data_IF_669495271628
#
_entry.id   IF_669495271628
#
_cell.length_a   1.000
_cell.length_b   1.000
_cell.length_c   1.000
_cell.angle_alpha   90.00
_cell.angle_beta   90.00
_cell.angle_gamma   90.00
#
_symmetry.space_group_name_H-M   'P 1'
#
loop_
_entity.id
_entity.type
_entity.pdbx_description
1 polymer ?
#
# COMPACT_ATOMS: atom_id res chain seq x y z
N UNK A 1 -7.48 -30.69 -48.29
CA UNK A 1 -7.36 -29.33 -48.27
C UNK A 1 -8.19 -28.90 -47.40
N UNK A 2 -7.81 -29.33 -46.13
CA UNK A 2 -8.96 -29.22 -44.41
C UNK A 2 -8.19 -27.61 -44.18
N UNK A 3 -8.97 -26.47 -44.13
CA UNK A 3 -8.59 -25.50 -43.29
C UNK A 3 -8.49 -25.60 -41.86
N UNK A 4 -7.34 -25.57 -41.58
CA UNK A 4 -7.37 -25.60 -39.47
C UNK A 4 -7.30 -24.22 -39.35
N UNK A 5 -7.85 -23.34 -38.59
CA UNK A 5 -7.90 -22.12 -38.20
C UNK A 5 -9.37 -21.14 -38.18
N UNK A 6 -10.27 -21.95 -37.04
CA UNK A 6 -11.52 -21.39 -36.84
C UNK A 6 -11.18 -21.23 -35.17
N UNK A 7 -10.29 -21.00 -34.03
CA UNK A 7 -10.78 -20.99 -32.89
C UNK A 7 -11.28 -19.90 -32.63
N UNK A 8 -12.91 -20.19 -32.08
CA UNK A 8 -14.19 -19.12 -31.74
C UNK A 8 -13.31 -18.19 -30.92
N UNK A 9 -13.72 -16.69 -30.98
CA UNK A 9 -13.52 -15.90 -30.64
C UNK A 9 -14.39 -15.35 -29.37
N UNK A 10 -13.22 -15.37 -28.32
CA UNK A 10 -13.90 -15.22 -27.01
C UNK A 10 -14.83 -14.25 -27.26
N UNK A 11 -15.74 -13.96 -27.20
CA UNK A 11 -16.37 -12.75 -26.94
C UNK A 11 -16.45 -12.45 -25.24
N UNK A 12 -15.89 -11.24 -25.20
CA UNK A 12 -15.54 -10.42 -24.04
C UNK A 12 -17.09 -10.33 -23.36
N UNK A 13 -17.98 -10.71 -22.90
CA UNK A 13 -19.52 -10.35 -22.47
C UNK A 13 -18.51 -8.99 -20.94
N UNK A 14 -19.03 -7.72 -21.39
CA UNK A 14 -18.61 -6.82 -20.75
C UNK A 14 -19.37 -6.79 -19.25
N UNK A 15 -20.60 -7.78 -19.17
CA UNK A 15 -21.20 -7.75 -18.17
C UNK A 15 -20.52 -9.23 -17.09
N UNK A 16 -20.09 -10.29 -17.79
CA UNK A 16 -18.82 -11.36 -16.91
C UNK A 16 -18.13 -10.69 -15.94
N UNK A 17 -18.22 -9.98 -15.36
CA UNK A 17 -17.12 -9.34 -13.80
C UNK A 17 -16.91 -10.21 -12.97
N UNK A 18 -15.68 -10.84 -12.69
CA UNK A 18 -15.48 -11.85 -12.12
C UNK A 18 -16.45 -11.37 -10.51
N UNK A 19 -16.62 -12.09 -9.99
CA UNK A 19 -17.51 -11.99 -8.60
C UNK A 19 -16.45 -11.93 -7.41
N UNK A 20 -16.26 -10.61 -6.86
CA UNK A 20 -14.71 -10.51 -6.18
C UNK A 20 -14.81 -11.23 -4.41
N UNK A 21 -14.63 -12.21 -4.26
CA UNK A 21 -14.28 -12.80 -2.85
C UNK A 21 -14.18 -11.43 -1.76
N UNK A 22 -14.91 -11.74 -0.79
CA UNK A 22 -14.32 -10.78 0.22
C UNK A 22 -13.15 -11.48 0.83
N UNK A 23 -11.87 -10.50 1.19
CA UNK A 23 -11.26 -10.44 1.72
C UNK A 23 -11.15 -10.52 3.41
N UNK A 24 -10.22 -11.77 4.26
CA UNK A 24 -10.47 -12.29 5.16
C UNK A 24 -8.94 -12.21 5.41
N UNK A 25 -8.04 -11.95 6.94
CA UNK A 25 -6.87 -12.04 6.90
C UNK A 25 -6.95 -12.46 8.55
N UNK A 26 -6.99 -13.69 8.35
CA UNK A 26 -7.05 -14.64 9.73
C UNK A 26 -8.59 -14.37 10.19
N UNK A 27 -8.90 -14.04 11.70
CA UNK A 27 -10.24 -13.30 12.01
C UNK A 27 -10.26 -12.10 11.53
N UNK A 28 -9.90 -11.14 11.34
CA UNK A 28 -10.32 -10.20 10.68
C UNK A 28 -10.54 -10.03 9.35
N UNK A 29 -12.17 -9.04 9.26
CA UNK A 29 -12.56 -9.13 8.70
C UNK A 29 -12.59 -7.98 7.41
N UNK A 30 -11.79 -8.30 6.21
CA UNK A 30 -11.42 -6.91 5.83
C UNK A 30 -12.61 -6.42 4.27
N UNK A 31 -13.33 -7.82 4.21
CA UNK A 31 -14.81 -7.23 2.89
C UNK A 31 -13.97 -7.29 1.61
N UNK A 32 -13.84 -6.15 1.11
CA UNK A 32 -13.42 -5.65 -0.49
C UNK A 32 -12.10 -5.50 -0.75
N UNK A 33 -11.42 -6.53 -1.48
CA UNK A 33 -10.26 -6.88 -1.99
C UNK A 33 -9.42 -6.06 -2.17
N UNK A 34 -9.48 -4.63 -2.07
CA UNK A 34 -8.38 -3.57 -2.71
C UNK A 34 -8.44 -2.69 -1.58
N UNK A 35 -7.10 -2.55 -0.95
CA UNK A 35 -6.53 -1.65 0.02
C UNK A 35 -5.49 -1.08 0.20
N UNK A 36 -5.28 -0.05 0.59
CA UNK A 36 -3.89 0.82 0.71
C UNK A 36 -2.72 0.23 1.47
N UNK A 37 -1.84 0.06 0.67
CA UNK A 37 -0.40 -0.54 0.79
C UNK A 37 0.28 0.74 2.47
N UNK A 38 1.59 -0.11 2.82
CA UNK A 38 1.74 1.02 3.51
C UNK A 38 3.18 1.49 3.19
N UNK A 39 3.19 2.69 2.96
CA UNK A 39 3.90 3.85 2.43
C UNK A 39 4.33 4.64 3.04
N UNK A 40 6.48 4.68 3.66
CA UNK A 40 6.61 5.50 4.20
C UNK A 40 6.84 7.07 3.48
N UNK A 41 6.95 7.79 4.81
CA UNK A 41 6.52 9.21 4.09
C UNK A 41 5.14 9.52 3.61
N UNK A 42 4.40 8.53 3.83
CA UNK A 42 2.21 9.23 2.92
C UNK A 42 1.53 8.07 4.12
N UNK A 43 1.50 6.98 4.32
CA UNK A 43 0.74 6.32 4.98
C UNK A 43 0.50 6.48 6.70
N UNK A 44 0.66 8.43 6.71
CA UNK A 44 0.49 8.29 8.30
C UNK A 44 -1.15 8.28 8.32
N UNK A 45 -1.37 8.30 9.65
CA UNK A 45 -2.77 8.49 10.30
C UNK A 45 -4.19 9.57 9.57
N UNK A 46 -3.30 10.60 9.05
CA UNK A 46 -4.66 11.71 8.31
C UNK A 46 -4.80 10.86 7.23
N UNK A 47 -3.81 10.32 5.91
CA UNK A 47 -3.88 9.87 4.64
C UNK A 47 -4.55 8.34 4.92
N UNK A 48 -4.21 7.85 6.13
CA UNK A 48 -5.39 6.65 6.44
C UNK A 48 -6.98 7.09 6.75
N UNK A 49 -7.09 8.25 7.21
CA UNK A 49 -8.19 7.97 7.48
C UNK A 49 -9.10 8.69 5.97
N UNK A 50 -8.45 9.67 5.57
CA UNK A 50 -8.48 10.11 4.02
C UNK A 50 -9.04 8.75 3.28
N UNK A 51 -8.35 7.77 3.09
CA UNK A 51 -8.42 6.50 2.12
C UNK A 51 -9.42 5.79 2.41
N UNK A 52 -9.83 5.66 3.85
CA UNK A 52 -11.06 5.00 4.31
C UNK A 52 -12.47 5.73 4.24
N UNK A 53 -12.83 6.43 4.11
CA UNK A 53 -13.68 7.57 4.35
C UNK A 53 -13.97 7.56 2.57
N UNK A 54 -12.82 7.45 1.80
CA UNK A 54 -12.85 7.28 0.22
C UNK A 54 -12.89 5.33 -0.24
N UNK A 55 -13.30 5.50 0.77
CA UNK A 55 -13.92 3.55 0.43
C UNK A 55 -12.52 2.51 0.23
N UNK A 56 -11.17 2.62 0.98
CA UNK A 56 -10.53 1.58 1.83
C UNK A 56 -10.89 1.09 2.39
N UNK A 57 -11.35 -0.25 2.42
CA UNK A 57 -11.48 -1.20 3.65
C UNK A 57 -10.82 -1.00 4.70
N UNK A 58 -9.09 -1.48 4.44
CA UNK A 58 -8.26 -1.89 5.23
C UNK A 58 -7.07 -0.92 4.81
N UNK A 59 -6.40 -0.44 5.69
CA UNK A 59 -5.21 0.65 5.59
C UNK A 59 -3.97 -0.12 5.93
N UNK A 60 -2.73 0.27 5.86
CA UNK A 60 -1.14 0.06 6.46
C UNK A 60 -0.62 1.47 6.80
N UNK A 61 -0.52 1.26 7.97
CA UNK A 61 0.86 2.52 8.77
C UNK A 61 1.84 2.35 7.69
N UNK A 62 2.76 3.86 7.76
CA UNK A 62 4.22 3.89 7.28
C UNK A 62 4.96 2.88 8.22
N UNK A 63 5.86 2.07 7.77
CA UNK A 63 6.66 1.45 7.83
C UNK A 63 7.53 1.50 9.32
N UNK A 64 7.20 0.98 9.99
CA UNK A 64 8.24 1.21 11.64
C UNK A 64 9.25 0.28 12.11
N UNK A 65 10.23 0.60 12.55
CA UNK A 65 12.05 0.02 13.01
C UNK A 65 11.38 -0.51 14.00
N UNK A 66 11.66 -2.05 13.81
CA UNK A 66 11.98 -2.46 15.84
C UNK A 66 12.27 -1.63 16.62
N UNK A 67 13.93 -1.53 16.55
CA UNK A 67 14.02 -0.47 17.40
C UNK A 67 13.73 0.74 17.71
N UNK A 68 13.03 1.54 16.76
CA UNK A 68 12.73 2.68 16.98
C UNK A 68 11.46 2.08 18.14
N UNK A 69 10.78 1.65 17.46
CA UNK A 69 8.94 1.27 18.31
C UNK A 69 9.31 0.75 20.13
N UNK A 70 10.94 0.19 20.11
CA UNK A 70 11.23 -0.48 21.67
C UNK A 70 11.73 1.12 21.92
N UNK A 71 12.32 1.36 21.69
CA UNK A 71 12.88 2.86 21.64
C UNK A 71 12.13 4.21 22.21
N UNK A 72 10.84 3.69 21.59
CA UNK A 72 9.94 5.37 21.57
C UNK A 72 9.10 5.03 22.71
N UNK A 73 9.43 6.20 23.47
CA UNK A 73 8.80 6.58 24.78
C UNK A 73 7.72 7.12 24.69
N UNK A 74 6.30 7.31 24.90
CA UNK A 74 5.12 7.36 25.25
C UNK A 74 5.14 8.90 25.48
N UNK A 75 6.03 9.80 24.43
CA UNK A 75 6.21 11.47 24.62
C UNK A 75 5.50 11.97 23.67
N UNK A 76 4.69 12.79 23.85
CA UNK A 76 3.65 14.11 22.92
C UNK A 76 4.06 13.86 21.81
N UNK A 77 5.63 13.84 21.44
CA UNK A 77 6.06 14.23 20.10
C UNK A 77 6.28 13.16 19.22
N UNK A 78 5.81 12.10 19.72
CA UNK A 78 6.07 10.48 19.11
C UNK A 78 4.67 9.74 18.94
N UNK A 79 3.69 10.65 19.64
CA UNK A 79 2.38 9.67 19.40
C UNK A 79 1.71 9.55 18.04
N UNK A 80 2.09 10.71 16.72
CA UNK A 80 2.20 10.31 15.55
C UNK A 80 2.40 8.73 15.01
N UNK A 81 3.43 8.22 15.15
CA UNK A 81 3.58 7.22 14.81
C UNK A 81 2.75 6.19 15.14
N UNK A 82 2.40 5.79 16.15
CA UNK A 82 1.01 4.77 16.59
C UNK A 82 -0.02 5.12 16.69
N UNK A 83 -0.24 6.52 16.62
CA UNK A 83 -2.05 7.67 16.16
C UNK A 83 -2.82 6.64 15.70
N UNK A 84 -4.07 6.20 15.82
CA UNK A 84 -5.11 5.49 15.43
C UNK A 84 -6.38 6.18 15.34
N UNK A 85 -7.41 6.24 14.56
CA UNK A 85 -8.58 6.87 15.42
C UNK A 85 -9.84 5.64 15.02
N UNK A 86 -10.90 5.72 15.76
CA UNK A 86 -11.79 4.69 16.13
C UNK A 86 -12.33 4.24 14.49
N UNK A 87 -12.17 5.41 13.84
CA UNK A 87 -12.59 5.03 12.11
C UNK A 87 -11.90 4.58 11.01
N UNK A 88 -10.41 3.62 11.40
CA UNK A 88 -9.85 3.44 10.99
C UNK A 88 -9.60 1.94 10.68
N UNK A 89 -9.82 1.27 12.07
CA UNK A 89 -10.16 0.07 12.03
C UNK A 89 -11.09 -0.89 10.77
N UNK A 90 -10.95 -1.81 10.35
CA UNK A 90 -9.17 -2.63 10.39
C UNK A 90 -8.12 -1.68 10.37
N UNK A 91 -7.02 -1.60 10.86
CA UNK A 91 -5.95 -1.17 10.26
C UNK A 91 -4.65 -1.61 10.95
N UNK A 92 -3.60 -1.86 9.94
CA UNK A 92 -2.63 -2.74 10.41
C UNK A 92 -1.13 -2.01 10.50
N UNK A 93 -0.49 -2.76 11.31
CA UNK A 93 1.34 -1.87 12.10
C UNK A 93 2.07 -2.37 10.81
N UNK A 94 2.71 -1.88 10.26
CA UNK A 94 4.00 -2.34 9.51
C UNK A 94 5.10 -2.53 10.38
N UNK A 95 6.30 -3.17 10.07
CA UNK A 95 7.22 -3.91 11.16
C UNK A 95 8.37 -4.10 9.83
N UNK A 96 9.53 -3.50 10.35
CA UNK A 96 10.57 -3.98 9.84
C UNK A 96 11.70 -3.63 10.63
N UNK A 97 12.77 -4.55 10.64
CA UNK A 97 13.97 -4.59 11.06
C UNK A 97 15.05 -5.98 10.98
N UNK A 98 16.22 -5.59 11.36
CA UNK A 98 16.99 -6.90 11.16
C UNK A 98 17.35 -8.35 12.10
N UNK A 99 17.12 -7.88 13.52
CA UNK A 99 17.12 -8.63 14.27
C UNK A 99 15.83 -9.34 14.78
N UNK A 100 15.53 -10.50 15.00
CA UNK A 100 14.30 -11.48 15.43
C UNK A 100 14.02 -11.12 16.46
N UNK A 101 14.77 -10.99 17.84
CA UNK A 101 14.34 -10.53 19.05
C UNK A 101 13.21 -9.40 19.37
N UNK A 102 14.26 -8.56 18.33
CA UNK A 102 13.91 -6.73 18.14
C UNK A 102 12.57 -7.05 17.77
N UNK A 103 12.40 -7.71 16.64
CA UNK A 103 10.91 -8.16 16.08
C UNK A 103 9.81 -8.02 16.88
N UNK A 104 9.98 -9.49 17.76
CA UNK A 104 9.00 -9.60 18.76
C UNK A 104 9.10 -8.35 19.69
N UNK A 105 10.03 -7.25 20.05
CA UNK A 105 9.19 -7.14 20.97
C UNK A 105 9.00 -5.40 20.09
N UNK A 106 8.98 -5.22 19.05
CA UNK A 106 8.15 -4.48 18.07
C UNK A 106 7.00 -4.82 17.87
N UNK A 107 6.73 -6.29 17.33
CA UNK A 107 5.41 -6.55 17.54
C UNK A 107 4.52 -6.38 18.34
N UNK A 108 4.98 -6.56 19.69
CA UNK A 108 3.97 -6.41 21.02
C UNK A 108 3.60 -5.02 21.19
N UNK A 109 4.41 -3.91 20.71
CA UNK A 109 4.21 -2.75 21.26
C UNK A 109 3.07 -2.02 20.17
N UNK A 110 3.32 -2.58 18.82
CA UNK A 110 1.86 -2.23 18.07
C UNK A 110 0.85 -2.70 18.05
N UNK A 111 0.72 -4.24 18.65
CA UNK A 111 -0.58 -5.09 19.35
C UNK A 111 -1.05 -4.56 20.66
N UNK A 112 -0.17 -3.48 21.32
CA UNK A 112 -0.45 -2.41 22.65
C UNK A 112 -0.94 -1.06 22.10
N UNK A 113 -0.37 -0.64 20.61
CA UNK A 113 -1.06 0.17 20.25
C UNK A 113 -2.58 0.79 19.56
N UNK A 114 -2.76 -0.83 19.30
CA UNK A 114 -4.05 -1.19 19.18
C UNK A 114 -4.41 -1.83 17.74
N UNK A 115 -3.28 -1.74 16.81
CA UNK A 115 -3.29 -2.08 15.55
C UNK A 115 -3.91 -3.42 15.17
N UNK A 116 -4.66 -3.64 14.14
CA UNK A 116 -5.66 -5.14 14.12
C UNK A 116 -4.74 -5.84 13.43
N UNK A 117 -3.97 -6.01 12.63
CA UNK A 117 -3.39 -6.86 11.94
C UNK A 117 -1.73 -6.35 11.90
N UNK A 118 -0.49 -7.11 12.20
CA UNK A 118 0.57 -7.11 12.57
C UNK A 118 1.35 -7.32 11.15
N UNK A 119 2.03 -6.74 10.16
CA UNK A 119 2.58 -6.56 9.23
C UNK A 119 4.61 -6.96 9.04
N UNK A 120 4.62 -7.95 8.56
CA UNK A 120 6.21 -7.51 8.29
C UNK A 120 6.72 -7.47 6.90
N UNK A 121 7.61 -6.23 6.71
CA UNK A 121 8.04 -5.66 5.78
C UNK A 121 9.52 -6.50 5.18
N UNK A 122 9.38 -7.76 4.04
CA UNK A 122 10.42 -8.02 3.64
C UNK A 122 10.58 -7.36 2.20
N UNK A 123 10.02 -6.60 1.81
CA UNK A 123 10.34 -5.87 0.67
C UNK A 123 10.60 -4.69 0.24
N UNK A 124 11.32 -4.20 1.28
CA UNK A 124 12.64 -2.52 0.91
C UNK A 124 13.37 -2.92 0.60
N UNK A 125 13.64 -2.08 -0.76
CA UNK A 125 14.63 -2.22 -1.89
C UNK A 125 15.61 -0.79 -1.38
N UNK A 126 15.24 0.07 -1.04
CA UNK A 126 16.43 1.14 -0.28
C UNK A 126 17.88 0.70 0.32
N UNK A 127 18.79 1.39 -0.41
CA UNK A 127 20.08 0.83 -0.56
C UNK A 127 20.40 1.30 1.24
N UNK A 128 20.02 1.86 2.06
CA UNK A 128 20.51 2.22 3.05
C UNK A 128 19.79 1.32 4.13
N UNK A 129 18.72 0.82 3.74
CA UNK A 129 17.90 -0.26 4.50
C UNK A 129 18.57 -1.71 4.28
N UNK A 130 18.64 -2.28 3.21
CA UNK A 130 19.63 -3.37 2.89
C UNK A 130 20.62 -3.46 3.64
N UNK A 131 21.59 -1.92 3.25
CA UNK A 131 23.18 -2.38 4.24
C UNK A 131 23.27 -2.18 5.87
N UNK A 132 21.56 -2.52 6.44
CA UNK A 132 21.44 -2.50 7.53
C UNK A 132 20.64 -4.21 8.03
N UNK A 133 20.70 -4.77 6.91
CA UNK A 133 20.68 -6.42 7.27
C UNK A 133 18.83 -6.34 7.48
N UNK A 134 18.12 -4.84 6.54
CA UNK A 134 16.57 -4.88 6.68
C UNK A 134 16.02 -4.89 5.50
N UNK A 135 14.54 -5.43 5.72
CA UNK A 135 13.19 -5.45 4.35
C UNK A 135 13.60 -6.31 3.64
N UNK A 136 13.75 -5.81 2.30
CA UNK A 136 14.49 -7.25 1.05
C UNK A 136 15.91 -7.72 1.40
N UNK A 137 16.45 -7.69 2.44
CA UNK A 137 18.08 -7.68 2.74
C UNK A 137 17.52 -9.60 3.17
N UNK A 138 16.46 -9.48 4.18
CA UNK A 138 15.59 -10.71 4.29
C UNK A 138 15.53 -11.85 2.80
N UNK A 139 15.36 -11.83 2.01
CA UNK A 139 14.60 -12.54 1.13
C UNK A 139 16.27 -13.47 0.31
N UNK A 140 17.50 -12.95 1.00
CA UNK A 140 18.33 -13.86 0.81
C UNK A 140 19.19 -14.41 1.71
N UNK A 141 18.05 -14.67 2.64
CA UNK A 141 18.36 -15.23 4.40
C UNK A 141 17.13 -15.86 4.74
N UNK A 142 16.72 -17.10 4.14
CA UNK A 142 15.52 -17.84 4.60
C UNK A 142 15.18 -18.29 5.72
N UNK A 143 16.19 -18.70 6.79
CA UNK A 143 16.62 -19.17 7.96
C UNK A 143 16.13 -17.90 8.94
N UNK A 144 16.59 -16.91 8.84
CA UNK A 144 16.18 -15.52 9.69
C UNK A 144 15.08 -14.70 9.28
N UNK A 145 14.52 -14.88 8.27
CA UNK A 145 13.09 -14.67 7.58
C UNK A 145 12.10 -15.24 8.23
N UNK A 146 12.36 -16.52 8.34
CA UNK A 146 11.53 -17.70 8.85
C UNK A 146 11.70 -17.55 10.96
N UNK A 147 12.77 -17.73 11.27
CA UNK A 147 12.85 -16.78 12.57
C UNK A 147 12.29 -15.87 13.22
N UNK A 148 12.38 -14.27 12.38
CA UNK A 148 11.90 -13.15 12.52
C UNK A 148 10.27 -13.68 12.40
N UNK A 149 9.43 -14.45 11.66
CA UNK A 149 8.04 -14.61 11.40
C UNK A 149 7.90 -15.42 12.60
N UNK A 150 7.91 -16.66 13.11
CA UNK A 150 7.89 -17.68 13.94
C UNK A 150 8.19 -16.68 15.01
N UNK A 151 9.29 -16.09 15.93
CA UNK A 151 8.91 -15.07 16.60
C UNK A 151 8.22 -13.82 16.94
N UNK A 152 7.94 -13.49 16.19
CA UNK A 152 6.82 -12.63 15.73
C UNK A 152 5.37 -13.20 15.93
N UNK A 153 4.79 -14.46 15.04
CA UNK A 153 3.91 -14.81 15.87
C UNK A 153 2.98 -15.54 16.79
N UNK A 154 4.62 -16.00 17.77
CA UNK A 154 4.55 -16.57 18.78
C UNK A 154 4.44 -15.45 20.11
N UNK A 155 4.60 -14.18 19.73
CA UNK A 155 4.34 -13.00 20.40
C UNK A 155 3.12 -12.47 20.55
N UNK A 156 2.68 -12.01 19.38
CA UNK A 156 0.97 -12.01 19.03
C UNK A 156 -0.04 -12.93 19.26
N UNK A 157 -0.88 -12.60 19.85
CA UNK A 157 -1.91 -13.28 19.85
C UNK A 157 -2.82 -13.38 19.37
N UNK A 158 -3.33 -14.38 18.85
CA UNK A 158 -3.91 -15.78 17.95
C UNK A 158 -5.02 -14.87 17.51
N UNK A 159 -5.69 -13.48 18.02
CA UNK A 159 -6.98 -13.04 17.57
C UNK A 159 -6.62 -12.11 16.48
N UNK A 160 -4.84 -11.66 16.57
CA UNK A 160 -4.54 -10.35 15.72
C UNK A 160 -3.51 -11.59 14.35
N UNK A 161 -3.95 -11.42 13.57
CA UNK A 161 -3.43 -11.80 12.22
C UNK A 161 -2.08 -11.45 11.90
N UNK A 162 -0.74 -12.23 11.49
CA UNK A 162 0.27 -11.64 11.14
C UNK A 162 0.21 -11.83 10.01
N UNK A 163 1.02 -11.20 9.33
CA UNK A 163 0.90 -10.88 7.29
C UNK A 163 2.37 -10.63 7.18
N UNK A 164 2.93 -10.73 5.90
CA UNK A 164 4.12 -10.85 5.38
C UNK A 164 4.10 -10.20 3.97
N UNK A 165 4.84 -8.67 3.72
CA UNK A 165 4.76 -8.28 2.61
C UNK A 165 6.19 -8.12 2.08
N UNK A 166 6.34 -9.27 1.16
CA UNK A 166 7.69 -9.52 0.23
C UNK A 166 7.92 -9.09 -1.36
N UNK A 167 9.13 -8.90 -1.75
CA UNK A 167 9.34 -8.77 -3.21
C UNK A 167 9.72 -10.43 -3.82
N UNK A 168 9.63 -10.58 -4.81
CA UNK A 168 9.60 -11.74 -5.97
C UNK A 168 11.11 -12.17 -5.51
N UNK A 169 12.26 -12.01 -4.97
CA UNK A 169 13.40 -12.34 -4.40
C UNK A 169 14.50 -11.11 -4.50
N UNK A 170 15.84 -11.32 -4.19
CA UNK A 170 17.04 -10.19 -4.52
C UNK A 170 17.08 -9.46 -5.72
N UNK A 171 16.71 -11.05 -7.02
CA UNK A 171 17.08 -10.67 -8.02
C UNK A 171 16.17 -11.92 -8.97
N UNK A 172 17.06 -12.21 -9.93
CA UNK A 172 16.39 -13.12 -11.31
C UNK A 172 16.81 -14.74 -11.52
N UNK A 173 18.18 -14.59 -10.23
CA UNK A 173 18.80 -15.99 -10.10
C UNK A 173 17.43 -17.46 -9.33
N UNK A 174 18.11 -18.32 -9.70
CA UNK A 174 17.34 -19.64 -9.26
C UNK A 174 17.26 -19.48 -7.73
N UNK A 175 17.97 -19.31 -7.12
CA UNK A 175 18.47 -19.46 -5.66
C UNK A 175 17.83 -18.00 -5.34
N UNK A 176 17.47 -16.83 -5.52
CA UNK A 176 16.42 -15.93 -4.88
C UNK A 176 14.88 -16.70 -5.36
N UNK A 177 14.64 -17.16 -6.18
CA UNK A 177 13.22 -17.91 -6.30
C UNK A 177 12.98 -19.04 -5.35
N UNK A 178 14.45 -19.72 -4.85
CA UNK A 178 14.29 -20.95 -3.97
C UNK A 178 14.06 -20.59 -2.87
N UNK A 179 14.93 -19.62 -2.30
CA UNK A 179 14.66 -18.64 -1.18
C UNK A 179 13.26 -18.45 -0.82
N UNK A 180 12.76 -17.25 -2.06
CA UNK A 180 11.46 -16.86 -1.91
C UNK A 180 10.29 -17.72 -1.44
N UNK A 181 10.21 -19.15 -2.30
CA UNK A 181 9.66 -20.15 -1.67
C UNK A 181 9.04 -20.66 -0.58
N UNK A 182 10.92 -21.53 -0.36
CA UNK A 182 10.95 -21.75 0.66
C UNK A 182 10.13 -20.65 2.16
N UNK A 183 10.37 -18.96 1.84
CA UNK A 183 9.73 -18.33 2.89
C UNK A 183 8.82 -18.02 3.31
N UNK A 184 7.87 -18.40 1.66
CA UNK A 184 6.54 -18.13 1.59
C UNK A 184 5.88 -19.34 2.03
N UNK A 185 6.48 -21.03 2.02
CA UNK A 185 5.96 -21.91 2.39
C UNK A 185 6.27 -21.70 4.26
N UNK A 186 6.96 -21.53 4.49
CA UNK A 186 7.57 -21.24 6.14
C UNK A 186 6.96 -20.08 7.11
N UNK A 187 6.29 -19.30 5.88
CA UNK A 187 5.45 -18.38 6.58
C UNK A 187 3.77 -18.90 6.75
N UNK A 188 3.77 -19.49 5.68
CA UNK A 188 2.04 -20.29 6.30
C UNK A 188 2.16 -21.78 7.24
N UNK A 189 3.33 -22.35 7.10
CA UNK A 189 3.62 -23.33 8.23
C UNK A 189 3.85 -22.27 9.52
N UNK A 190 4.04 -21.55 9.67
CA UNK A 190 4.19 -20.30 10.74
C UNK A 190 2.80 -19.75 11.30
N UNK A 191 1.90 -20.00 10.71
CA UNK A 191 0.55 -19.58 10.97
C UNK A 191 0.76 -17.85 10.59
N UNK A 192 0.82 -17.40 9.65
CA UNK A 192 0.92 -16.16 9.03
C UNK A 192 -0.90 -16.22 7.74
N UNK A 193 -1.33 -15.13 8.06
CA UNK A 193 -2.67 -15.34 7.38
C UNK A 193 -2.63 -14.86 6.34
N UNK A 194 -2.22 -14.11 5.43
CA UNK A 194 -1.93 -13.71 4.45
C UNK A 194 -0.17 -13.38 3.91
N UNK A 195 0.24 -13.46 2.79
CA UNK A 195 1.44 -13.09 1.66
C UNK A 195 0.86 -12.18 0.81
N UNK A 196 1.74 -10.76 0.71
CA UNK A 196 1.30 -9.33 0.09
C UNK A 196 2.93 -9.57 -1.21
N UNK A 197 2.54 -10.34 -2.15
CA UNK A 197 3.90 -10.20 -3.35
C UNK A 197 4.02 -9.23 -3.89
N UNK A 198 4.80 -8.28 -4.35
CA UNK A 198 5.24 -7.34 -4.81
C UNK A 198 6.44 -8.14 -6.14
N UNK A 199 5.79 -8.30 -7.66
CA UNK A 199 6.08 -8.67 -9.02
C UNK A 199 8.06 -8.32 -9.16
N UNK A 200 8.33 -7.38 -8.54
CA UNK A 200 9.52 -7.00 -9.12
C UNK A 200 10.48 -7.38 -8.19
N UNK A 201 11.61 -7.91 -7.95
CA UNK A 201 13.20 -8.21 -7.10
C UNK A 201 13.14 -6.91 -6.94
N UNK A 202 14.56 -6.92 -5.61
CA UNK A 202 15.25 -6.02 -4.96
C UNK A 202 15.56 -5.04 -5.57
N UNK A 203 16.84 -6.11 -6.69
CA UNK A 203 17.74 -5.15 -7.81
C UNK A 203 16.97 -4.12 -8.24
N UNK A 204 15.54 -4.93 -8.75
CA UNK A 204 14.84 -3.88 -9.85
C UNK A 204 14.41 -2.32 -9.70
N UNK A 205 14.21 -2.84 -8.05
CA UNK A 205 13.40 -1.55 -7.47
C UNK A 205 12.25 -1.16 -8.15
N UNK A 206 12.01 -0.35 -9.09
CA UNK A 206 11.08 0.32 -9.86
C UNK A 206 11.34 0.34 -11.22
N UNK A 207 12.14 -0.28 -11.84
CA UNK A 207 12.73 -0.05 -12.95
C UNK A 207 11.84 -1.67 -13.45
N UNK A 208 11.52 -1.19 -15.27
CA UNK A 208 10.63 -2.25 -15.95
C UNK A 208 9.18 -2.52 -14.87
N UNK A 209 8.68 -3.39 -15.44
CA UNK A 209 6.89 -3.84 -14.94
C UNK A 209 7.10 -4.57 -13.87
N UNK A 210 6.28 -4.70 -12.80
CA UNK A 210 5.72 -5.97 -12.02
C UNK A 210 5.23 -7.00 -12.87
N UNK A 211 6.36 -8.20 -12.10
CA UNK A 211 5.76 -9.58 -13.20
C UNK A 211 4.67 -10.23 -12.45
N UNK A 212 3.29 -10.34 -13.16
CA UNK A 212 2.27 -10.52 -12.58
C UNK A 212 2.20 -12.15 -13.03
N UNK A 213 2.98 -12.73 -13.83
CA UNK A 213 2.98 -14.03 -14.28
C UNK A 213 3.33 -14.38 -12.82
N UNK A 214 4.71 -13.72 -12.36
CA UNK A 214 4.58 -15.02 -11.21
C UNK A 214 4.30 -14.51 -9.85
N UNK A 215 3.28 -13.72 -9.74
CA UNK A 215 2.07 -13.71 -8.77
C UNK A 215 0.87 -14.89 -9.20
N UNK A 216 0.75 -14.83 -10.17
CA UNK A 216 -0.11 -16.10 -10.72
C UNK A 216 0.61 -17.24 -10.20
N UNK A 217 1.86 -17.42 -10.48
CA UNK A 217 2.23 -18.81 -9.89
C UNK A 217 2.41 -19.11 -8.57
N UNK A 218 2.92 -17.86 -7.60
CA UNK A 218 2.49 -18.10 -6.18
C UNK A 218 1.27 -18.79 -5.77
N UNK A 219 0.05 -17.65 -6.56
CA UNK A 219 -1.18 -18.46 -6.18
C UNK A 219 -1.46 -19.99 -6.60
N UNK A 220 -0.82 -20.11 -7.70
CA UNK A 220 -0.99 -21.63 -7.51
C UNK A 220 -0.41 -22.47 -6.82
N UNK A 221 1.35 -22.06 -6.35
CA UNK A 221 1.70 -23.22 -5.34
C UNK A 221 1.11 -22.82 -3.88
N UNK A 222 0.45 -21.96 -3.47
CA UNK A 222 -0.08 -21.65 -2.40
C UNK A 222 -1.64 -22.28 -2.44
N UNK A 223 -2.08 -22.27 -3.70
CA UNK A 223 -3.53 -22.73 -3.72
C UNK A 223 -4.87 -21.76 -2.47
N UNK A 224 -5.58 -21.99 -1.31
CA UNK A 224 -5.93 -21.58 -0.61
C UNK A 224 -5.28 -20.41 0.47
N UNK A 225 -4.26 -20.46 -0.11
CA UNK A 225 -3.63 -19.32 1.12
C UNK A 225 -4.16 -18.00 0.71
N UNK A 226 -4.28 -16.99 1.62
CA UNK A 226 -4.18 -15.90 0.85
C UNK A 226 -2.88 -14.71 0.54
N UNK A 227 -2.81 -14.54 -0.84
CA UNK A 227 -2.26 -13.86 -1.27
C UNK A 227 -2.79 -12.52 -1.93
N UNK A 228 -2.15 -11.45 -1.52
CA UNK A 228 -2.57 -10.43 -2.29
C UNK A 228 -1.47 -9.64 -3.05
N UNK A 229 -2.06 -9.32 -4.55
CA UNK A 229 -0.94 -8.51 -4.86
C UNK A 229 -0.61 -7.52 -5.26
N UNK A 230 0.80 -6.52 -5.61
CA UNK A 230 1.55 -5.24 -5.50
C UNK A 230 2.10 -4.80 -6.56
N UNK A 231 2.44 -3.81 -7.38
CA UNK A 231 3.32 -3.24 -8.32
C UNK A 231 2.42 -3.35 -9.39
N UNK A 232 2.32 -1.69 -10.09
CA UNK A 232 1.46 -0.95 -11.18
C UNK A 232 0.34 -1.04 -10.79
N UNK A 233 0.00 -1.03 -9.96
CA UNK A 233 -2.02 -0.62 -9.80
C UNK A 233 -1.93 1.40 -9.81
N UNK A 234 -2.03 1.57 -10.59
CA UNK A 234 -2.59 3.41 -10.68
C UNK A 234 -3.78 3.61 -11.20
N UNK A 235 -4.60 2.94 -11.56
CA UNK A 235 -5.71 3.03 -12.26
C UNK A 235 -6.92 1.66 -11.32
N UNK A 236 -8.02 1.78 -11.47
CA UNK A 236 -9.02 0.90 -10.45
C UNK A 236 -8.84 -0.14 -12.07
N UNK A 237 -9.04 -0.09 -13.09
CA UNK A 237 -8.95 -1.10 -14.16
C UNK A 237 -7.33 -2.50 -13.69
N UNK A 238 -6.10 -1.53 -13.57
CA UNK A 238 -5.06 -2.35 -13.18
C UNK A 238 -5.42 -3.03 -11.55
N UNK A 239 -6.40 -2.88 -10.86
CA UNK A 239 -6.57 -3.71 -9.82
C UNK A 239 -7.48 -4.87 -10.22
N UNK A 240 -8.17 -4.80 -11.18
CA UNK A 240 -9.14 -6.09 -11.48
C UNK A 240 -8.45 -6.79 -12.59
N UNK A 241 -8.08 -6.30 -13.38
CA UNK A 241 -6.75 -7.06 -14.53
C UNK A 241 -5.41 -8.24 -13.32
N UNK A 242 -5.19 -6.96 -12.23
CA UNK A 242 -4.34 -7.98 -11.46
C UNK A 242 -4.77 -9.32 -10.93
N UNK A 243 -5.98 -9.21 -10.44
CA UNK A 243 -6.80 -10.04 -9.73
C UNK A 243 -7.34 -11.23 -10.82
N UNK A 244 -7.79 -10.77 -11.81
CA UNK A 244 -8.60 -11.58 -13.16
C UNK A 244 -6.97 -12.45 -13.84
N UNK A 245 -6.11 -11.90 -14.01
CA UNK A 245 -4.76 -12.42 -15.06
C UNK A 245 -4.08 -13.58 -13.70
N UNK A 246 -4.12 -13.15 -12.11
CA UNK A 246 -3.37 -13.99 -11.46
C UNK A 246 -4.01 -14.83 -10.73
N UNK A 247 -5.48 -14.84 -10.19
CA UNK A 247 -6.46 -15.60 -9.81
C UNK A 247 -6.18 -15.14 -8.33
N UNK A 248 -5.16 -13.90 -7.67
CA UNK A 248 -4.96 -13.70 -5.98
C UNK A 248 -6.14 -13.43 -5.43
N UNK A 249 -6.44 -13.12 -3.99
CA UNK A 249 -7.56 -13.36 -3.26
C UNK A 249 -7.67 -11.23 -3.22
N UNK A 250 -6.67 -10.50 -3.67
CA UNK A 250 -6.87 -9.12 -3.67
C UNK A 250 -5.56 -8.44 -3.76
N UNK A 251 -5.66 -6.95 -3.66
CA UNK A 251 -4.48 -6.04 -4.15
C UNK A 251 -3.93 -5.18 -2.86
N UNK A 252 -2.59 -4.20 -3.12
CA UNK A 252 -2.47 -3.24 -2.29
C UNK A 252 -1.71 -2.39 -3.31
N UNK A 253 -2.89 -1.63 -3.29
CA UNK A 253 -2.85 -0.24 -3.73
C UNK A 253 -1.75 0.87 -3.05
N UNK A 254 -0.24 1.26 -3.47
CA UNK A 254 0.57 1.88 -3.28
C UNK A 254 0.78 3.48 -3.79
N UNK A 255 1.53 3.32 -4.79
CA UNK A 255 1.83 4.66 -5.33
C UNK A 255 0.50 5.22 -5.95
N UNK A 256 -0.52 4.54 -6.51
CA UNK A 256 -1.71 5.06 -7.24
C UNK A 256 -2.82 5.35 -5.98
N UNK A 257 -2.56 5.19 -4.91
CA UNK A 257 -3.22 6.03 -3.97
C UNK A 257 -2.91 7.42 -3.35
N UNK A 258 -1.23 7.71 -3.70
CA UNK A 258 -1.32 9.04 -3.39
C UNK A 258 -1.31 10.07 -3.90
N UNK A 259 -1.89 11.08 -3.25
CA UNK A 259 -2.74 11.66 -4.03
C UNK A 259 -3.44 11.66 -4.75
N UNK A 260 -4.23 10.55 -4.99
CA UNK A 260 -5.45 9.88 -5.10
C UNK A 260 -6.27 8.79 -5.11
N UNK A 261 -6.38 9.22 -3.65
CA UNK A 261 -7.45 8.30 -2.44
C UNK A 261 -8.80 8.04 -3.18
N UNK A 262 -9.24 8.41 -4.02
CA UNK A 262 -10.48 8.15 -4.67
C UNK A 262 -10.43 7.29 -4.88
N UNK A 263 -9.42 6.70 -5.72
CA UNK A 263 -9.32 5.32 -6.75
C UNK A 263 -9.78 4.07 -5.76
N UNK A 264 -9.70 4.22 -4.46
CA UNK A 264 -10.36 3.24 -3.77
C UNK A 264 -11.93 3.17 -3.95
N UNK A 265 -13.00 4.33 -3.82
CA UNK A 265 -14.27 4.79 -4.85
C UNK A 265 -14.45 4.30 -6.12
N UNK A 266 -13.50 4.82 -6.96
CA UNK A 266 -13.80 4.31 -8.14
C UNK A 266 -13.64 2.70 -8.47
N UNK A 267 -12.80 1.99 -7.62
CA UNK A 267 -12.92 0.65 -7.66
C UNK A 267 -13.64 0.05 -7.20
N UNK A 268 -14.54 0.32 -6.05
CA UNK A 268 -15.95 0.10 -5.56
C UNK A 268 -16.96 0.03 -6.28
N UNK A 269 -17.13 1.48 -7.28
CA UNK A 269 -18.19 1.69 -8.10
C UNK A 269 -17.89 0.48 -9.68
N UNK A 270 -16.98 0.46 -10.27
CA UNK A 270 -16.93 -0.44 -10.75
C UNK A 270 -17.15 -2.39 -10.37
N UNK A 271 -16.72 -2.35 -9.15
CA UNK A 271 -17.57 -3.75 -8.67
C UNK A 271 -18.39 -3.90 -8.51
N UNK A 272 -19.35 -3.05 -8.63
CA UNK A 272 -20.99 -2.96 -8.11
C UNK A 272 -21.62 -2.88 -9.88
N UNK A 273 -20.87 -2.72 -10.15
CA UNK A 273 -21.35 -2.43 -12.23
C UNK A 273 -21.71 -1.32 -12.01
N UNK A 274 -21.07 -0.24 -11.46
CA UNK A 274 -21.70 0.92 -11.52
C UNK A 274 -20.33 2.02 -13.45
N UNK A 275 -20.79 2.95 -13.48
CA UNK A 275 -20.64 3.71 -14.57
C UNK A 275 -18.85 3.79 -13.69
N UNK A 276 -17.83 4.21 -14.38
CA UNK A 276 -16.70 4.95 -13.56
C UNK A 276 -16.63 5.95 -13.10
N UNK A 277 -16.96 6.52 -11.75
CA UNK A 277 -17.50 7.76 -11.24
C UNK A 277 -16.17 8.89 -11.94
N UNK A 278 -16.51 10.26 -11.79
CA UNK A 278 -15.67 11.08 -12.69
C UNK A 278 -14.38 11.51 -11.74
N UNK A 279 -13.59 11.92 -12.47
CA UNK A 279 -12.22 12.22 -11.41
C UNK A 279 -12.62 13.72 -10.51
N UNK A 280 -12.30 13.68 -9.21
CA UNK A 280 -12.85 14.29 -8.23
C UNK A 280 -12.68 16.07 -8.58
N UNK A 281 -14.22 16.78 -9.16
CA UNK A 281 -13.89 18.19 -9.24
C UNK A 281 -12.81 19.10 -8.26
N UNK A 282 -12.65 20.32 -8.82
CA UNK A 282 -11.55 21.11 -8.20
C UNK A 282 -11.91 21.90 -6.87
N UNK A 283 -13.28 21.39 -6.33
CA UNK A 283 -13.80 21.89 -5.22
C UNK A 283 -13.69 20.67 -4.22
N UNK A 284 -14.47 19.54 -4.86
CA UNK A 284 -14.06 17.74 -4.43
C UNK A 284 -12.51 17.84 -3.57
N UNK A 285 -11.69 17.94 -4.54
CA UNK A 285 -10.27 17.98 -4.48
C UNK A 285 -10.20 19.04 -3.18
N UNK A 286 -10.61 20.61 -3.68
CA UNK A 286 -10.32 21.15 -2.19
C UNK A 286 -10.80 20.78 -0.68
N UNK A 287 -11.87 20.16 -0.68
CA UNK A 287 -12.86 19.55 0.76
C UNK A 287 -12.07 18.17 1.32
N UNK A 288 -11.05 17.79 0.38
CA UNK A 288 -10.41 16.23 0.80
C UNK A 288 -9.11 16.72 0.97
N UNK A 289 -8.77 18.03 0.35
CA UNK A 289 -7.32 18.33 0.65
C UNK A 289 -7.19 19.38 1.94
N UNK A 290 -8.47 19.86 2.24
CA UNK A 290 -8.35 21.00 3.86
C UNK A 290 -8.76 19.84 5.00
N UNK A 291 -9.94 19.03 4.87
CA UNK A 291 -9.85 18.07 5.88
C UNK A 291 -8.63 16.90 5.92
N UNK A 292 -7.92 16.67 4.76
CA UNK A 292 -6.19 16.39 5.49
C UNK A 292 -5.77 16.92 6.29
N UNK A 293 -5.72 18.47 5.48
CA UNK A 293 -4.82 19.31 6.17
C UNK A 293 -5.30 19.23 7.95
N UNK A 294 -6.24 19.50 7.91
CA UNK A 294 -7.11 19.27 9.08
C UNK A 294 -7.06 18.63 10.39
N UNK A 295 -6.81 17.43 9.89
CA UNK A 295 -6.65 15.94 10.66
C UNK A 295 -4.94 15.92 10.68
N UNK A 296 -4.22 16.29 10.04
CA UNK A 296 -2.63 16.66 9.98
C UNK A 296 -2.53 17.28 11.13
N UNK A 297 -3.13 18.52 11.62
CA UNK A 297 -3.07 19.65 12.54
C UNK A 297 -3.26 18.48 13.77
N UNK A 298 -4.48 18.16 13.94
CA UNK A 298 -4.53 17.13 15.20
C UNK A 298 -3.24 16.34 15.48
N UNK A 299 -2.94 15.59 14.73
CA UNK A 299 -2.13 14.50 14.93
C UNK A 299 -0.62 15.48 15.02
N UNK A 300 -0.10 16.41 14.40
CA UNK A 300 1.18 17.33 14.01
C UNK A 300 1.62 18.47 14.66
N UNK A 301 0.39 19.56 15.22
CA UNK A 301 -0.31 20.59 15.46
C UNK A 301 0.44 21.68 14.43
N UNK A 302 1.14 23.03 15.03
CA UNK A 302 1.25 23.72 14.01
C UNK A 302 2.81 23.27 13.40
N UNK A 303 3.22 22.18 13.40
CA UNK A 303 4.48 21.25 12.80
C UNK A 303 3.74 20.50 11.25
N UNK A 304 2.33 20.82 11.00
CA UNK A 304 1.29 20.09 10.01
C UNK A 304 1.98 20.63 8.68
N UNK A 305 2.02 21.88 8.20
CA UNK A 305 2.40 22.52 7.02
C UNK A 305 3.42 21.76 6.51
N UNK A 306 4.84 22.01 7.09
CA UNK A 306 5.72 21.29 5.95
C UNK A 306 5.38 19.65 5.68
N UNK A 307 4.62 18.91 6.16
CA UNK A 307 4.15 17.31 6.29
C UNK A 307 3.38 17.46 5.14
N UNK A 308 2.20 17.80 5.00
CA UNK A 308 1.36 18.05 4.04
C UNK A 308 1.60 18.87 2.68
N UNK A 309 2.98 19.63 2.74
CA UNK A 309 3.15 20.08 1.21
C UNK A 309 3.48 19.02 0.41
N UNK A 310 4.14 17.78 0.93
CA UNK A 310 4.39 16.83 0.21
C UNK A 310 2.95 15.94 -0.65
N UNK A 311 2.22 16.10 0.11
CA UNK A 311 0.46 15.81 -0.17
C UNK A 311 -0.13 16.34 -0.81
N UNK A 312 0.18 18.30 -0.56
CA UNK A 312 -0.36 19.16 -1.89
C UNK A 312 0.05 18.71 -3.25
N UNK A 313 1.55 18.62 -3.50
CA UNK A 313 2.66 18.36 -4.21
C UNK A 313 1.78 16.92 -5.39
N UNK A 314 1.15 15.93 -4.37
CA UNK A 314 0.70 14.73 -5.46
C UNK A 314 -0.72 15.06 -5.61
N UNK A 315 -1.35 15.71 -4.63
CA UNK A 315 -2.60 15.68 -4.79
C UNK A 315 -2.98 16.88 -6.29
N UNK A 316 -1.84 17.28 -6.70
CA UNK A 316 -2.15 18.38 -7.57
C UNK A 316 -2.68 17.96 -8.77
N UNK A 317 -1.23 16.44 -8.94
CA UNK A 317 -2.16 15.62 -10.44
C UNK A 317 -3.28 15.59 -10.79
N UNK A 318 -3.92 15.80 -9.73
CA UNK A 318 -5.51 15.62 -10.38
C UNK A 318 -6.66 17.21 -10.82
N UNK A 319 -5.60 17.79 -10.60
CA UNK A 319 -6.05 19.47 -11.15
C UNK A 319 -6.02 19.42 -12.56
N UNK A 320 -6.68 20.67 -13.24
CA UNK A 320 -6.89 20.83 -14.53
C UNK A 320 -5.46 21.79 -14.98
N UNK A 321 -4.87 22.29 -14.19
CA UNK A 321 -3.60 23.01 -13.96
C UNK A 321 -2.45 22.27 -13.42
N UNK A 322 -2.09 21.04 -13.27
CA UNK A 322 -1.62 20.48 -12.32
C UNK A 322 -0.02 21.03 -12.08
N UNK A 323 0.68 21.54 -12.73
CA UNK A 323 1.75 21.89 -13.30
C UNK A 323 2.16 23.25 -12.12
N UNK A 324 1.78 24.53 -12.72
CA UNK A 324 1.04 24.87 -11.97
C UNK A 324 0.56 25.21 -10.50
N UNK A 325 -0.46 24.45 -10.17
CA UNK A 325 -0.62 23.93 -8.74
C UNK A 325 0.29 23.30 -8.25
N UNK A 326 0.93 22.38 -8.71
CA UNK A 326 2.25 21.52 -8.33
C UNK A 326 3.53 22.82 -7.81
N UNK A 327 3.48 23.75 -8.54
CA UNK A 327 4.62 24.78 -8.20
C UNK A 327 4.48 25.25 -7.18
N UNK A 328 2.87 25.90 -7.07
CA UNK A 328 2.28 26.73 -5.93
C UNK A 328 2.65 25.84 -4.60
N UNK A 329 2.71 24.45 -4.36
CA UNK A 329 2.37 23.63 -3.23
C UNK A 329 3.96 23.50 -3.07
N UNK A 330 4.73 23.64 -4.10
CA UNK A 330 6.41 22.92 -3.69
C UNK A 330 6.59 24.27 -3.11
N UNK A 331 6.16 25.56 -2.94
CA UNK A 331 6.38 26.64 -2.32
C UNK A 331 5.76 26.88 -1.25
N UNK A 332 5.17 26.38 -0.70
CA UNK A 332 4.50 26.54 1.00
C UNK A 332 4.89 25.89 1.79
N UNK A 333 5.42 26.66 2.80
CA UNK A 333 6.41 26.82 3.82
C UNK A 333 5.21 26.94 5.41
N UNK A 334 4.04 27.27 5.07
CA UNK A 334 3.52 27.91 6.41
C UNK A 334 2.02 27.69 5.63
N UNK A 335 0.87 28.05 6.72
CA UNK A 335 -0.69 28.12 6.43
C UNK A 335 -0.96 28.82 5.95
N UNK A 336 -0.64 30.21 5.93
CA UNK A 336 -1.15 31.59 5.06
C UNK A 336 -0.54 31.01 3.47
N UNK A 337 0.41 30.15 3.14
CA UNK A 337 1.08 30.16 1.84
C UNK A 337 -0.37 28.74 1.18
N UNK A 338 -0.92 27.79 1.95
CA UNK A 338 -2.07 27.40 1.93
C UNK A 338 -2.98 27.32 1.13
N UNK A 339 -3.26 28.69 2.18
CA UNK A 339 -4.68 28.95 1.85
C UNK A 339 -4.58 29.87 0.46
N UNK A 340 -3.71 30.61 0.04
CA UNK A 340 -2.98 31.24 -0.87
C UNK A 340 -3.14 30.53 -1.91
N UNK A 341 -3.11 28.67 -2.08
CA UNK A 341 -2.76 28.30 -3.44
C UNK A 341 -4.22 27.91 -3.11
N UNK A 342 -5.21 28.06 -2.30
CA UNK A 342 -6.47 27.48 -2.06
C UNK A 342 -7.28 28.70 -2.88
N UNK A 343 -6.86 29.83 -2.61
CA UNK A 343 -7.69 30.90 -2.88
C UNK A 343 -7.34 31.47 -4.46
N UNK A 344 -5.99 30.99 -4.80
CA UNK A 344 -5.85 31.14 -6.67
C UNK A 344 -6.08 29.95 -7.02
N UNK A 345 -6.55 29.02 -6.93
CA UNK A 345 -6.38 27.55 -7.48
C UNK A 345 -7.69 27.05 -7.65
N UNK A 346 -8.35 26.55 -6.44
CA UNK A 346 -9.22 25.90 -5.75
C UNK A 346 -10.90 26.81 -5.35
N UNK A 347 -10.52 27.65 -6.31
CA UNK A 347 -11.55 29.03 -5.78
C UNK A 347 -12.76 28.92 -6.61
N UNK A 348 -12.65 28.58 -7.91
CA UNK A 348 -13.78 28.16 -8.68
C UNK A 348 -13.86 26.69 -9.16
N UNK A 349 -14.98 26.38 -9.19
CA UNK A 349 -15.05 24.89 -9.51
C UNK A 349 -14.83 24.45 -10.92
N UNK A 350 -14.35 23.52 -11.70
CA UNK A 350 -13.92 22.56 -12.36
C UNK A 350 -13.90 20.88 -12.57
N UNK A 351 -14.17 20.47 -13.61
CA UNK A 351 -13.46 19.14 -14.02
C UNK A 351 -12.33 18.72 -13.33
N UNK A 352 -11.70 18.06 -12.80
CA UNK A 352 -10.49 17.25 -12.53
C UNK A 352 -10.40 16.58 -13.43
N UNK A 353 -9.07 15.66 -13.23
CA UNK A 353 -8.52 14.62 -13.89
C UNK A 353 -8.17 13.57 -13.67
N UNK A 354 -8.67 12.27 -14.38
CA UNK A 354 -7.49 10.69 -13.31
C UNK A 354 -6.11 11.03 -13.37
N UNK A 355 -5.58 10.25 -12.02
CA UNK A 355 -4.43 10.18 -12.28
C UNK A 355 -3.62 9.71 -13.79
N UNK A 356 -2.61 10.55 -14.52
CA UNK A 356 -1.71 9.68 -15.24
C UNK A 356 -0.77 9.00 -14.64
N UNK A 357 -1.05 7.21 -15.18
CA UNK A 357 -0.40 6.20 -14.80
C UNK A 357 1.56 7.06 -14.90
N UNK A 358 2.01 7.47 -16.11
CA UNK A 358 3.04 7.76 -16.77
C UNK A 358 4.04 8.70 -15.47
N UNK A 359 3.15 9.21 -14.81
CA UNK A 359 3.90 10.47 -13.45
C UNK A 359 4.98 9.46 -12.81
N UNK A 360 4.58 7.98 -12.14
CA UNK A 360 4.93 7.14 -11.71
C UNK A 360 6.13 6.43 -12.12
N UNK A 361 5.93 6.21 -13.82
CA UNK A 361 6.86 5.68 -14.68
C UNK A 361 8.31 6.16 -14.89
N UNK A 362 8.44 7.45 -14.61
CA UNK A 362 9.38 8.67 -14.70
C UNK A 362 10.38 8.31 -13.31
N UNK A 363 9.81 8.02 -12.52
CA UNK A 363 10.93 8.19 -11.21
C UNK A 363 11.91 7.10 -11.24
N UNK A 364 12.80 6.78 -12.05
CA UNK A 364 14.14 5.69 -11.89
C UNK A 364 15.18 6.43 -10.95
N UNK A 365 15.08 7.46 -10.32
CA UNK A 365 16.24 8.32 -9.36
C UNK A 365 15.55 8.90 -8.46
N UNK A 366 15.28 7.98 -7.48
CA UNK A 366 15.60 8.31 -5.91
C UNK A 366 16.24 7.60 -5.08
N UNK A 367 17.81 8.35 -5.29
CA UNK A 367 18.54 7.59 -4.69
C UNK A 367 18.97 7.62 -3.18
#
# INVERSE_FOLDING_TARGET
>A
MNNANDLPAVENDPNSRMALKPLQLGKVQVGFPIVQAALSGYSDAPMRVISRRLGAPYTLCEVMLDQFLVAVKDRRKNRHFLYIWDEEHPVGGQLMGAEPEQFSAGAVRLVEAGFDVIDINFGCPVKKVLGRCRGGYHLGQPDVALEIIRRTRDVVPNEIPVTVKMRRGIDDSQESRDNFFEILEGAFQAGVSGVTVHGRTVKQRYIGPSRWEFLAEVKRAVGEHTILGSGDLFTPQDCFDMMEQTGIDGVTVARGAIGNPWIFQQTRALAEGLPMPAPPTVHEQREVIREHFRLAEQVYGERCGPQMRKFGIKYSALHPFAMEVRSAFVKVRCREDWEAVFDQWYADDAPGKYLDPSIHQVQNDCG
#
